data_IF_419906699669
#
_entry.id   IF_419906699669
#
_cell.length_a   1.000
_cell.length_b   1.000
_cell.length_c   1.000
_cell.angle_alpha   90.00
_cell.angle_beta   90.00
_cell.angle_gamma   90.00
#
_symmetry.space_group_name_H-M   'P 1'
#
loop_
_entity.id
_entity.type
_entity.pdbx_description
1 polymer ?
#
# COMPACT_ATOMS: atom_id res chain seq x y z
N UNK A 1 9.17 -8.70 3.72
CA UNK A 1 7.80 -7.30 3.40
C UNK A 1 8.60 -6.17 4.12
N UNK A 2 8.79 -4.94 3.13
CA UNK A 2 9.43 -3.81 3.84
C UNK A 2 8.34 -2.86 3.66
N UNK A 3 7.83 -2.22 4.57
CA UNK A 3 6.70 -1.03 4.48
C UNK A 3 7.29 0.51 5.30
N UNK A 4 6.81 1.22 4.45
CA UNK A 4 7.12 2.88 4.85
C UNK A 4 5.44 3.65 5.10
N UNK A 5 5.49 3.81 6.49
CA UNK A 5 4.49 4.64 6.55
C UNK A 5 4.72 5.99 7.25
N UNK A 6 3.74 6.53 6.91
CA UNK A 6 3.77 8.44 6.20
C UNK A 6 2.39 9.04 6.86
N UNK A 7 2.24 9.30 7.96
CA UNK A 7 0.93 10.24 8.37
C UNK A 7 1.09 11.58 7.36
N UNK A 8 -0.13 11.62 6.60
CA UNK A 8 0.19 13.24 6.06
C UNK A 8 -1.25 13.80 5.47
N UNK A 9 -1.06 14.69 5.60
CA UNK A 9 -2.62 16.02 5.46
C UNK A 9 -3.28 15.39 4.19
N UNK A 10 -2.33 14.54 3.22
CA UNK A 10 -3.72 14.28 1.86
C UNK A 10 -2.29 13.14 1.15
N UNK A 11 -3.17 12.28 0.60
CA UNK A 11 -2.18 11.59 -0.46
C UNK A 11 -3.24 11.80 -1.76
N UNK A 12 -2.28 12.29 -2.79
CA UNK A 12 -2.99 12.02 -4.27
C UNK A 12 -2.22 11.68 -5.45
N UNK A 13 -2.74 11.19 -6.37
CA UNK A 13 -2.46 10.07 -7.21
C UNK A 13 -3.09 10.06 -8.77
N UNK A 14 -2.33 10.08 -9.65
CA UNK A 14 -2.77 9.80 -10.99
C UNK A 14 -2.15 8.63 -11.66
N UNK A 15 -2.64 7.36 -11.88
CA UNK A 15 -1.86 6.68 -12.97
C UNK A 15 -1.81 6.96 -14.04
N UNK A 16 -0.45 7.12 -14.74
CA UNK A 16 0.34 6.71 -15.76
C UNK A 16 0.42 6.04 -16.90
N UNK A 17 1.90 5.20 -17.41
CA UNK A 17 1.91 4.25 -18.07
C UNK A 17 1.80 3.11 -17.30
N UNK A 18 1.08 1.99 -18.30
CA UNK A 18 1.12 0.78 -17.51
C UNK A 18 2.27 -0.15 -17.91
N UNK A 19 2.92 -1.02 -16.97
CA UNK A 19 3.90 -1.64 -16.87
C UNK A 19 3.30 -3.18 -17.71
N UNK A 20 4.77 -3.79 -17.72
CA UNK A 20 4.43 -5.32 -18.53
C UNK A 20 3.41 -6.32 -17.75
N UNK A 21 3.74 -6.12 -16.24
CA UNK A 21 2.89 -7.09 -15.23
C UNK A 21 1.37 -5.98 -14.70
N UNK A 22 1.03 -4.79 -15.23
CA UNK A 22 -0.28 -4.39 -14.54
C UNK A 22 -1.22 -4.80 -14.55
N UNK A 23 -1.99 -4.89 -13.50
CA UNK A 23 -3.11 -5.38 -13.26
C UNK A 23 -3.94 -3.95 -14.40
N UNK A 24 -5.55 -5.01 -14.46
CA UNK A 24 -6.61 -3.65 -15.01
C UNK A 24 -6.97 -2.76 -13.73
N UNK A 25 -6.57 -1.56 -14.17
CA UNK A 25 -7.17 -0.67 -13.11
C UNK A 25 -8.48 0.03 -14.02
N UNK A 26 -9.76 -0.09 -13.57
CA UNK A 26 -11.20 0.36 -14.11
C UNK A 26 -10.69 2.09 -14.20
N UNK A 27 -11.55 3.00 -14.77
CA UNK A 27 -11.60 4.62 -15.42
C UNK A 27 -11.74 5.20 -13.63
N UNK A 28 -12.51 4.86 -12.96
CA UNK A 28 -13.00 5.46 -11.90
C UNK A 28 -11.19 5.22 -10.71
N UNK A 29 -10.91 4.36 -11.01
CA UNK A 29 -9.66 4.34 -9.68
C UNK A 29 -8.65 4.58 -10.28
N UNK A 30 -8.22 4.85 -11.54
CA UNK A 30 -7.56 5.87 -12.34
C UNK A 30 -6.50 7.05 -11.47
N UNK A 31 -7.59 7.43 -10.49
CA UNK A 31 -6.77 8.94 -9.56
C UNK A 31 -7.59 8.80 -8.55
N UNK A 32 -7.26 9.38 -7.62
CA UNK A 32 -7.39 9.64 -6.06
C UNK A 32 -6.76 10.26 -5.48
N UNK A 33 -7.47 10.81 -4.45
CA UNK A 33 -7.14 11.61 -3.42
C UNK A 33 -7.88 11.70 -1.93
N UNK A 34 -6.86 11.10 -1.13
CA UNK A 34 -7.32 11.25 0.66
C UNK A 34 -6.80 11.98 1.20
N UNK A 35 -7.71 12.41 1.95
CA UNK A 35 -7.38 13.50 3.09
C UNK A 35 -7.15 12.60 4.03
N UNK A 36 -6.17 13.41 5.49
CA UNK A 36 -5.97 13.02 6.66
C UNK A 36 -5.76 11.38 7.02
N UNK A 37 -4.05 10.91 6.38
CA UNK A 37 -4.48 9.38 5.55
C UNK A 37 -2.84 9.16 6.42
N UNK A 38 -2.64 7.54 6.32
CA UNK A 38 -1.47 7.15 6.68
C UNK A 38 -1.44 6.44 5.55
N UNK A 39 -0.25 6.45 5.17
CA UNK A 39 0.29 6.14 3.42
C UNK A 39 1.01 4.60 3.78
N UNK A 40 0.77 4.40 3.14
CA UNK A 40 1.69 2.63 3.55
C UNK A 40 2.38 2.27 1.81
N UNK A 41 3.45 2.25 2.05
CA UNK A 41 4.28 2.32 0.95
C UNK A 41 4.86 0.65 0.95
N UNK A 42 4.63 -0.19 0.53
CA UNK A 42 4.62 -1.72 0.79
C UNK A 42 5.53 -2.71 -0.25
N UNK A 43 6.93 -3.20 -0.03
CA UNK A 43 7.84 -3.84 -0.80
C UNK A 43 7.67 -5.33 -0.51
N UNK A 44 7.00 -5.93 -0.95
CA UNK A 44 6.41 -7.77 -0.93
C UNK A 44 8.43 -8.25 -1.32
N UNK A 45 8.92 -9.09 -0.46
CA UNK A 45 10.07 -9.51 -0.72
C UNK A 45 10.00 -11.27 -0.94
N UNK A 46 11.32 -11.82 -2.13
CA UNK A 46 11.12 -12.98 -2.48
C UNK A 46 10.71 -14.25 -1.15
N UNK A 47 11.29 -13.83 -0.35
CA UNK A 47 11.58 -14.69 1.07
C UNK A 47 9.67 -14.68 1.53
N UNK A 48 9.49 -13.38 1.47
CA UNK A 48 7.41 -13.33 1.74
C UNK A 48 6.64 -14.78 1.34
N UNK A 49 7.30 -15.10 0.14
CA UNK A 49 6.37 -16.42 -0.52
C UNK A 49 5.98 -17.35 -0.06
N UNK A 50 6.73 -18.06 1.15
CA UNK A 50 7.38 -18.85 1.85
C UNK A 50 6.03 -19.24 2.71
N UNK A 51 5.58 -17.73 3.35
CA UNK A 51 4.49 -17.19 4.37
C UNK A 51 3.67 -16.21 4.54
N UNK A 52 2.99 -16.28 3.05
CA UNK A 52 1.98 -15.00 2.58
C UNK A 52 1.45 -14.83 3.83
N UNK A 53 0.53 -15.44 4.20
CA UNK A 53 -0.71 -15.03 5.51
C UNK A 53 -0.34 -14.99 6.42
N UNK A 54 0.58 -14.98 7.25
CA UNK A 54 1.65 -14.61 8.25
C UNK A 54 2.34 -13.00 8.07
N UNK A 55 3.15 -13.09 6.93
CA UNK A 55 3.65 -11.38 6.18
C UNK A 55 2.29 -10.70 6.32
N UNK A 56 1.30 -11.18 5.58
CA UNK A 56 0.26 -10.21 5.25
C UNK A 56 -0.45 -9.43 7.35
N UNK A 57 -0.50 -10.83 7.78
CA UNK A 57 -1.08 -10.62 9.14
C UNK A 57 -0.12 -9.38 10.12
N UNK A 58 1.17 -9.49 9.38
CA UNK A 58 2.02 -8.88 10.76
C UNK A 58 2.07 -7.43 10.35
N UNK A 59 1.89 -7.27 8.85
CA UNK A 59 2.15 -5.94 8.31
C UNK A 59 0.57 -5.13 8.35
N UNK A 60 -0.25 -6.04 8.71
CA UNK A 60 -1.49 -5.80 9.02
C UNK A 60 -1.20 -5.23 10.49
N UNK A 61 -1.18 -5.73 11.39
CA UNK A 61 -0.67 -5.62 12.80
C UNK A 61 -0.26 -4.21 13.08
N UNK A 62 0.72 -4.15 12.31
CA UNK A 62 1.78 -2.89 12.43
C UNK A 62 1.10 -1.37 11.89
N UNK A 63 0.49 -1.62 10.65
CA UNK A 63 0.09 -0.21 10.15
C UNK A 63 -1.61 0.14 11.46
N UNK A 64 -2.27 -0.87 12.03
CA UNK A 64 -3.16 -0.64 12.91
C UNK A 64 -2.50 -0.02 13.95
N UNK A 65 -1.48 -0.66 14.57
CA UNK A 65 -0.63 -0.34 15.55
C UNK A 65 0.07 1.57 15.66
N UNK A 66 0.33 1.28 14.07
CA UNK A 66 0.87 3.21 14.00
C UNK A 66 -0.53 3.94 13.86
N UNK A 67 -1.90 3.92 13.07
CA UNK A 67 -2.61 4.64 12.89
C UNK A 67 -3.91 4.75 14.08
N UNK A 68 -3.31 4.06 15.44
CA UNK A 68 -3.75 4.14 16.26
C UNK A 68 -2.99 5.06 17.46
N UNK A 69 -1.81 5.37 17.05
CA UNK A 69 -1.10 5.69 18.06
C UNK A 69 -1.59 7.46 18.39
#
# INVERSE_FOLDING_TARGET
MRILLIHSDFLEFEVKERTPVAEEVPPERRRGRLEEVLVVFAAAEEDDGANVETVAENAAREIMRVASD
#
